data_IF_447537127203
#
_entry.id   IF_447537127203
#
_cell.length_a   1.000
_cell.length_b   1.000
_cell.length_c   1.000
_cell.angle_alpha   90.00
_cell.angle_beta   90.00
_cell.angle_gamma   90.00
#
_symmetry.space_group_name_H-M   'P 1'
#
loop_
_entity.id
_entity.type
_entity.pdbx_description
1 polymer ?
#
# COMPACT_ATOMS: atom_id res chain seq x y z
N UNK A 1 13.29 1.50 -3.89
CA UNK A 1 13.25 3.15 -3.92
C UNK A 1 12.16 3.97 -2.92
N UNK A 2 12.41 3.75 -1.21
CA UNK A 2 11.56 4.54 -0.54
C UNK A 2 11.10 5.83 -1.29
N UNK A 3 9.18 6.19 -1.47
CA UNK A 3 9.26 7.34 -1.92
C UNK A 3 10.10 8.45 -1.07
N UNK A 4 11.13 9.03 -1.96
CA UNK A 4 11.49 10.39 -1.39
C UNK A 4 11.69 11.24 -2.30
N UNK A 5 10.29 11.71 -1.81
CA UNK A 5 9.08 12.71 -1.91
C UNK A 5 9.57 13.37 -0.33
N UNK A 6 10.54 14.89 -0.50
CA UNK A 6 10.46 15.24 1.19
C UNK A 6 9.80 14.84 2.27
N UNK A 7 9.48 13.65 2.89
CA UNK A 7 8.48 13.36 4.15
C UNK A 7 8.54 14.27 5.48
N UNK A 8 9.22 15.57 5.38
CA UNK A 8 9.56 16.72 6.69
C UNK A 8 8.28 16.92 6.62
N UNK A 9 7.23 17.49 5.29
CA UNK A 9 5.95 18.43 4.87
C UNK A 9 4.67 17.49 5.73
N UNK A 10 4.61 16.12 5.54
CA UNK A 10 3.95 14.85 6.07
C UNK A 10 3.55 15.00 7.78
N UNK A 11 4.79 14.78 8.39
CA UNK A 11 5.47 15.10 9.77
C UNK A 11 5.32 16.12 10.26
N UNK A 12 5.33 17.64 10.38
CA UNK A 12 5.32 18.68 10.61
C UNK A 12 3.34 19.04 10.25
N UNK A 13 2.70 17.76 9.52
CA UNK A 13 1.15 17.93 9.98
C UNK A 13 0.91 17.43 11.78
N UNK A 14 1.59 16.67 11.98
CA UNK A 14 0.65 16.35 13.05
C UNK A 14 1.83 16.35 14.36
N UNK A 15 0.95 16.51 15.41
CA UNK A 15 1.82 16.88 17.27
C UNK A 15 2.31 15.40 17.65
N UNK A 16 2.89 15.27 18.98
CA UNK A 16 3.08 14.41 19.48
C UNK A 16 1.57 13.95 20.27
N UNK A 17 0.91 14.76 20.75
CA UNK A 17 -0.71 14.73 21.37
C UNK A 17 -1.35 13.63 20.03
N UNK A 18 -1.39 13.52 18.96
CA UNK A 18 -1.82 13.27 18.07
C UNK A 18 -1.67 11.72 18.34
N UNK A 19 -0.20 11.30 19.06
CA UNK A 19 -0.13 10.07 19.17
C UNK A 19 -1.19 8.99 20.26
N UNK A 20 -1.96 9.62 20.93
CA UNK A 20 -3.02 9.37 21.42
C UNK A 20 -3.87 8.32 20.88
N UNK A 21 -4.22 8.71 19.28
CA UNK A 21 -4.78 7.91 18.51
C UNK A 21 -4.62 6.58 18.43
N UNK A 22 -3.53 6.07 18.28
CA UNK A 22 -2.50 4.43 18.46
C UNK A 22 -3.01 3.68 19.43
N UNK A 23 -3.20 2.44 19.40
CA UNK A 23 -3.73 1.59 20.19
C UNK A 23 -2.37 1.19 21.11
N UNK A 24 -2.46 0.43 22.62
CA UNK A 24 -1.28 -0.13 22.73
C UNK A 24 -0.53 -1.02 21.98
N UNK A 25 -0.97 -1.94 21.48
CA UNK A 25 -0.53 -2.58 21.03
C UNK A 25 0.16 -2.05 18.95
N UNK A 26 -0.31 -1.06 18.92
CA UNK A 26 0.54 0.30 17.51
C UNK A 26 1.46 0.71 18.17
N UNK A 27 1.14 1.28 19.34
CA UNK A 27 2.04 2.26 19.87
C UNK A 27 3.57 1.26 20.46
N UNK A 28 3.26 0.05 20.98
CA UNK A 28 4.14 -1.04 21.01
C UNK A 28 5.18 -1.66 19.75
N UNK A 29 4.40 -1.03 18.41
CA UNK A 29 4.91 -1.75 17.18
C UNK A 29 5.32 -0.72 16.24
N UNK A 30 4.95 0.89 16.55
CA UNK A 30 5.13 1.77 15.66
C UNK A 30 6.19 2.49 16.54
N UNK A 31 6.45 2.66 17.90
CA UNK A 31 7.12 3.47 18.44
C UNK A 31 8.43 2.68 19.49
N UNK A 32 9.61 3.39 19.46
CA UNK A 32 10.76 2.57 19.59
C UNK A 32 10.61 2.39 21.19
N UNK A 33 10.34 1.24 21.77
CA UNK A 33 10.07 1.02 23.10
C UNK A 33 9.29 1.79 23.98
N UNK A 34 9.69 2.12 25.19
CA UNK A 34 9.34 3.21 26.15
C UNK A 34 9.98 4.20 25.85
N UNK A 35 10.04 5.17 24.84
CA UNK A 35 10.28 6.18 24.77
C UNK A 35 9.74 7.21 25.22
N UNK A 36 9.65 7.69 26.13
CA UNK A 36 8.59 9.06 26.59
C UNK A 36 8.39 10.06 25.55
N UNK A 37 9.33 10.77 24.95
CA UNK A 37 9.76 11.69 23.69
C UNK A 37 9.80 11.36 22.54
N UNK A 38 8.60 9.93 21.92
CA UNK A 38 9.12 9.85 20.38
C UNK A 38 9.39 10.74 19.71
N UNK A 39 10.11 10.10 18.47
CA UNK A 39 10.48 11.43 17.12
C UNK A 39 9.29 11.28 16.23
N UNK A 40 8.55 12.20 16.06
CA UNK A 40 7.71 12.71 15.05
C UNK A 40 8.42 11.59 13.70
N UNK A 41 8.63 10.85 13.44
CA UNK A 41 9.47 10.52 12.08
C UNK A 41 8.58 10.32 10.74
N UNK A 42 8.45 9.58 9.37
CA UNK A 42 8.21 9.97 8.49
C UNK A 42 6.96 8.88 8.37
N UNK A 43 7.46 7.47 9.00
CA UNK A 43 6.59 6.50 9.19
C UNK A 43 5.56 6.40 10.19
N UNK A 44 5.77 7.37 11.50
CA UNK A 44 4.88 7.15 12.13
C UNK A 44 4.19 8.61 11.70
N UNK A 45 4.16 9.16 10.72
CA UNK A 45 3.28 10.32 10.02
C UNK A 45 2.27 10.18 9.16
N UNK A 46 3.18 8.67 8.56
CA UNK A 46 1.96 7.93 7.61
C UNK A 46 1.16 7.19 8.31
N UNK A 47 1.32 6.78 9.79
CA UNK A 47 0.25 6.34 10.51
C UNK A 47 -0.54 6.95 11.26
N UNK A 48 -0.05 7.92 11.41
CA UNK A 48 -1.28 9.15 11.54
C UNK A 48 -2.14 9.63 10.74
N UNK A 49 -2.12 9.39 9.37
CA UNK A 49 -2.04 9.99 8.17
C UNK A 49 -3.28 8.90 7.81
N UNK A 50 -3.49 7.35 8.37
CA UNK A 50 -4.41 6.70 7.90
C UNK A 50 -5.72 6.46 8.99
N UNK A 51 -4.78 7.26 10.54
CA UNK A 51 -6.16 7.03 11.28
C UNK A 51 -6.62 8.40 11.39
N UNK A 52 -6.29 9.12 11.11
CA UNK A 52 -6.94 11.10 11.50
C UNK A 52 -7.42 11.41 10.25
N UNK A 53 -6.64 11.46 9.09
CA UNK A 53 -7.31 12.10 7.81
C UNK A 53 -6.95 10.68 6.73
N UNK A 54 -8.28 9.72 6.93
CA UNK A 54 -8.41 8.34 5.95
C UNK A 54 -8.73 9.26 4.66
N UNK A 55 -9.51 10.04 4.48
CA UNK A 55 -10.16 10.71 3.38
C UNK A 55 -8.98 11.19 2.80
N UNK A 56 -8.10 12.41 3.16
CA UNK A 56 -6.50 12.45 2.27
C UNK A 56 -5.71 11.36 1.86
N UNK A 57 -5.75 10.24 2.38
CA UNK A 57 -5.31 9.18 2.13
C UNK A 57 -5.73 8.53 0.79
N UNK A 58 -7.08 8.48 1.04
CA UNK A 58 -8.12 8.23 -0.12
C UNK A 58 -7.46 9.12 -1.43
N UNK A 59 -8.11 10.43 -1.26
CA UNK A 59 -7.80 10.76 -2.31
C UNK A 59 -6.22 10.36 -3.47
N UNK A 60 -5.58 10.47 -2.19
CA UNK A 60 -3.64 10.39 -3.07
C UNK A 60 -4.25 8.82 -3.43
N UNK A 61 -4.26 7.99 -2.85
CA UNK A 61 -4.35 6.32 -3.13
C UNK A 61 -5.05 6.21 -4.34
N UNK A 62 -6.09 7.18 -4.76
CA UNK A 62 -7.14 7.00 -5.70
C UNK A 62 -6.38 7.94 -6.96
N UNK A 63 -5.53 9.03 -6.89
CA UNK A 63 -4.62 9.43 -8.10
C UNK A 63 -3.66 8.70 -8.23
N UNK A 64 -2.79 7.52 -7.78
CA UNK A 64 -2.10 6.66 -8.04
C UNK A 64 -2.74 5.52 -8.75
N UNK A 65 -2.74 5.31 -9.74
CA UNK A 65 -3.14 4.51 -10.88
C UNK A 65 -1.99 3.13 -10.72
N UNK A 66 -2.32 2.02 -11.01
CA UNK A 66 -1.57 0.66 -11.07
C UNK A 66 -1.06 0.76 -12.95
N UNK A 67 0.13 0.57 -12.98
CA UNK A 67 0.55 0.02 -14.25
C UNK A 67 -0.39 -1.10 -14.80
N UNK A 68 -0.97 -0.91 -16.30
CA UNK A 68 -1.79 -1.56 -16.88
C UNK A 68 -1.15 -3.47 -16.90
N UNK A 69 0.44 -3.23 -17.20
CA UNK A 69 0.74 -4.28 -17.36
C UNK A 69 1.10 -5.31 -15.73
N UNK A 70 0.94 -4.43 -14.94
CA UNK A 70 1.21 -5.03 -13.91
C UNK A 70 -0.35 -6.20 -13.91
N UNK A 71 -1.68 -5.15 -14.08
CA UNK A 71 -2.77 -6.04 -13.90
C UNK A 71 -2.96 -7.26 -15.17
N UNK A 72 -2.40 -7.03 -16.02
CA UNK A 72 -2.13 -8.05 -17.14
C UNK A 72 -1.54 -9.02 -16.90
N UNK A 73 -0.09 -8.89 -16.16
CA UNK A 73 0.65 -9.65 -15.64
C UNK A 73 0.26 -10.28 -14.16
N UNK A 74 -0.63 -10.01 -13.34
CA UNK A 74 -1.44 -11.25 -12.09
C UNK A 74 -1.85 -11.95 -12.88
N UNK A 75 -2.88 -13.01 -12.21
CA UNK A 75 -3.46 -14.07 -12.27
C UNK A 75 -5.07 -13.17 -12.82
N UNK A 76 -5.33 -14.05 -13.67
CA UNK A 76 -6.79 -12.99 -14.31
C UNK A 76 -7.76 -14.15 -13.82
N UNK A 77 -7.78 -14.94 -13.42
CA UNK A 77 -9.22 -15.89 -12.75
C UNK A 77 -8.22 -16.96 -11.70
N UNK A 78 -8.31 -16.79 -10.73
CA UNK A 78 -8.26 -18.07 -9.04
C UNK A 78 -9.19 -17.87 -8.61
N UNK A 79 -9.25 -19.02 -7.56
CA UNK A 79 -10.31 -18.82 -6.53
C UNK A 79 -10.41 -18.11 -5.81
N UNK A 80 -9.08 -17.62 -5.00
CA UNK A 80 -9.13 -17.26 -3.59
C UNK A 80 -7.79 -16.32 -3.94
N UNK A 81 -7.72 -15.27 -3.24
CA UNK A 81 -7.09 -14.17 -2.89
C UNK A 81 -6.89 -13.87 -1.68
N UNK A 82 -5.29 -13.60 -0.88
CA UNK A 82 -5.22 -12.35 0.24
C UNK A 82 -4.33 -11.63 -0.29
N UNK A 83 -5.24 -10.14 -0.19
CA UNK A 83 -4.29 -8.86 -0.06
C UNK A 83 -3.93 -8.67 1.09
N UNK A 84 -2.89 -8.25 1.30
CA UNK A 84 -2.23 -7.60 2.64
C UNK A 84 -1.92 -5.93 2.81
N UNK A 85 -2.19 -5.30 3.43
CA UNK A 85 -2.09 -4.12 3.63
C UNK A 85 -3.12 -3.11 2.42
N UNK A 86 -4.40 -3.96 2.61
CA UNK A 86 -5.41 -3.12 1.39
C UNK A 86 -5.80 -1.56 1.52
N UNK A 87 -5.30 -1.37 2.38
CA UNK A 87 -5.74 0.59 2.67
C UNK A 87 -7.19 0.09 2.11
N UNK A 88 -7.32 1.89 1.32
CA UNK A 88 -8.74 1.78 1.14
C UNK A 88 -8.79 1.16 -0.29
N UNK A 89 -8.28 0.60 -0.76
CA UNK A 89 -8.64 -0.77 -1.81
C UNK A 89 -8.27 -0.61 -3.12
N UNK A 90 -6.75 0.32 -3.79
CA UNK A 90 -6.71 0.56 -4.92
C UNK A 90 -6.35 -0.43 -4.95
N UNK A 91 -5.58 -1.39 -5.09
CA UNK A 91 -5.46 -3.18 -6.02
C UNK A 91 -6.61 -3.41 -5.78
N UNK A 92 -7.63 -4.02 -4.84
CA UNK A 92 -8.70 -4.78 -4.19
C UNK A 92 -9.65 -4.74 -5.16
N UNK A 93 -9.63 -3.69 -5.57
CA UNK A 93 -11.07 -2.82 -6.85
C UNK A 93 -10.63 -3.77 -8.11
N UNK A 94 -9.15 -3.39 -8.09
CA UNK A 94 -8.67 -4.51 -9.60
C UNK A 94 -8.74 -6.21 -9.57
N UNK A 95 -8.80 -6.19 -7.91
CA UNK A 95 -8.87 -7.82 -7.73
C UNK A 95 -10.15 -8.70 -7.74
N UNK A 96 -10.86 -7.54 -7.74
CA UNK A 96 -12.46 -8.30 -7.28
C UNK A 96 -13.08 -9.42 -8.37
N UNK A 97 -12.53 -8.92 -9.71
CA UNK A 97 -13.53 -9.50 -11.07
C UNK A 97 -12.30 -10.60 -11.18
N UNK A 98 -11.94 -10.87 -10.66
CA UNK A 98 -10.20 -11.88 -10.65
C UNK A 98 -10.36 -13.38 -9.80
N UNK A 99 -11.41 -13.06 -8.83
CA UNK A 99 -11.44 -14.16 -7.52
C UNK A 99 -12.71 -14.80 -7.64
N UNK A 100 -13.11 -15.60 -6.51
CA UNK A 100 -14.55 -15.90 -6.34
C UNK A 100 -14.45 -15.45 -4.26
N UNK A 101 -13.27 -15.63 -4.04
CA UNK A 101 -13.16 -15.07 -2.59
C UNK A 101 -11.78 -14.35 -2.54
N UNK A 102 -11.84 -13.07 -1.87
CA UNK A 102 -11.02 -12.39 -1.53
C UNK A 102 -10.80 -11.92 0.02
N UNK A 103 -9.79 -11.90 0.57
CA UNK A 103 -9.36 -11.98 1.80
C UNK A 103 -8.25 -10.28 1.90
N UNK A 104 -9.51 -9.23 2.27
CA UNK A 104 -8.32 -7.76 2.41
C UNK A 104 -8.27 -7.82 3.45
N UNK A 105 -6.53 -8.04 4.04
CA UNK A 105 -6.30 -7.49 5.29
C UNK A 105 -5.47 -6.60 5.55
N UNK A 106 -6.28 -5.16 6.63
CA UNK A 106 -5.42 -3.92 7.03
C UNK A 106 -5.70 -3.57 8.40
N UNK A 107 -4.56 -3.20 9.01
CA UNK A 107 -4.49 -2.76 10.11
C UNK A 107 -5.66 -1.73 10.69
N UNK A 108 -5.14 -0.55 9.70
CA UNK A 108 -5.96 0.47 10.22
C UNK A 108 -7.51 0.75 9.90
N UNK A 109 -8.37 0.60 11.67
CA UNK A 109 -9.66 0.93 11.16
C UNK A 109 -10.34 2.04 10.34
N UNK A 110 -9.69 3.31 10.39
CA UNK A 110 -10.93 3.83 9.43
C UNK A 110 -10.31 3.71 7.82
N UNK A 111 -9.32 2.94 7.71
CA UNK A 111 -9.38 2.68 6.05
C UNK A 111 -10.18 1.47 5.95
N UNK A 112 -10.12 0.75 6.85
CA UNK A 112 -10.95 -0.91 6.55
C UNK A 112 -12.82 -0.11 5.99
N UNK A 113 -12.77 0.64 6.94
CA UNK A 113 -14.27 1.47 7.06
C UNK A 113 -14.56 1.47 5.80
N UNK A 114 -13.47 2.51 5.15
CA UNK A 114 -13.11 3.18 3.64
C UNK A 114 -13.92 2.25 2.56
N UNK A 115 -12.82 1.00 2.90
CA UNK A 115 -12.91 -0.13 1.68
C UNK A 115 -13.98 -0.66 1.83
N UNK A 116 -14.56 -1.44 3.02
CA UNK A 116 -15.86 -2.19 3.21
C UNK A 116 -17.14 -0.84 2.41
N UNK A 117 -16.94 0.35 2.71
CA UNK A 117 -18.02 1.24 2.17
C UNK A 117 -18.00 1.11 0.33
N UNK A 118 -16.69 1.12 0.02
CA UNK A 118 -16.50 1.16 -1.20
C UNK A 118 -17.01 -0.29 -2.15
N UNK A 119 -16.76 -1.20 -1.42
CA UNK A 119 -17.12 -2.44 -1.58
C UNK A 119 -19.01 -2.63 -1.42
N UNK A 120 -19.45 -2.07 -0.77
CA UNK A 120 -20.91 -2.35 -0.67
C UNK A 120 -21.52 -1.45 -1.46
N UNK A 121 -20.74 -0.30 -2.39
CA UNK A 121 -21.41 0.26 -3.70
C UNK A 121 -20.83 -0.72 -4.92
N UNK A 122 -20.41 -1.48 -4.88
CA UNK A 122 -20.05 -2.01 -5.88
C UNK A 122 -20.59 -3.64 -6.19
N UNK A 123 -21.11 -3.97 -7.29
CA UNK A 123 -21.90 -5.30 -7.26
C UNK A 123 -20.69 -6.29 -7.89
N UNK A 124 -19.62 -6.75 -7.20
CA UNK A 124 -18.70 -7.96 -7.30
C UNK A 124 -19.49 -8.79 -7.14
N UNK A 125 -18.89 -10.33 -8.04
CA UNK A 125 -19.03 -11.45 -8.24
C UNK A 125 -17.95 -12.36 -7.21
N UNK A 126 -17.59 -11.58 -6.52
CA UNK A 126 -16.53 -12.11 -5.85
C UNK A 126 -16.78 -12.21 -4.11
N UNK A 127 -17.09 -13.15 -3.22
CA UNK A 127 -17.06 -12.88 -1.79
C UNK A 127 -15.69 -12.23 -1.30
N UNK A 128 -16.42 -11.07 -0.59
CA UNK A 128 -14.94 -10.06 -0.36
C UNK A 128 -14.85 -9.60 1.55
N UNK A 129 -14.18 -10.48 2.01
CA UNK A 129 -14.04 -10.04 3.37
C UNK A 129 -12.91 -9.61 4.06
N UNK A 130 -13.42 -8.21 4.85
CA UNK A 130 -11.99 -7.26 4.90
C UNK A 130 -11.69 -7.38 6.68
N UNK A 131 -10.87 -7.58 7.07
CA UNK A 131 -10.37 -7.99 8.15
C UNK A 131 -9.05 -7.29 8.56
N UNK A 132 -9.18 -7.13 10.33
CA UNK A 132 -7.67 -6.46 10.99
C UNK A 132 -6.60 -7.65 10.79
N UNK A 133 -5.46 -6.94 10.82
CA UNK A 133 -4.47 -7.99 10.70
C UNK A 133 -3.55 -6.72 10.43
N UNK A 134 -2.13 -7.50 11.09
CA UNK A 134 -0.78 -7.14 10.63
C UNK A 134 -0.13 -7.89 9.53
N UNK A 135 1.10 -7.55 9.14
CA UNK A 135 2.05 -8.36 8.14
C UNK A 135 1.94 -10.02 8.23
N UNK A 136 2.74 -9.86 10.22
CA UNK A 136 3.56 -10.50 10.48
C UNK A 136 2.46 -11.79 11.63
N UNK A 137 1.26 -11.18 11.43
CA UNK A 137 0.16 -12.13 11.92
C UNK A 137 -1.00 -12.44 10.97
N UNK A 138 -1.47 -12.69 9.89
CA UNK A 138 -2.03 -12.91 8.93
C UNK A 138 -3.37 -13.61 9.15
N UNK A 139 -4.98 -13.53 9.59
CA UNK A 139 -5.84 -13.62 9.55
C UNK A 139 -5.95 -14.73 8.93
N UNK A 140 -5.61 -15.97 8.11
CA UNK A 140 -6.03 -16.62 7.68
C UNK A 140 -5.11 -18.21 7.23
N UNK A 141 -6.23 -18.93 7.23
CA UNK A 141 -5.28 -20.33 7.22
C UNK A 141 -4.29 -20.31 6.53
N UNK A 142 -2.97 -21.40 6.96
CA UNK A 142 -2.13 -21.71 6.19
C UNK A 142 -2.35 -22.33 4.72
N UNK A 143 -1.41 -22.28 3.33
CA UNK A 143 -1.90 -22.79 2.40
C UNK A 143 -3.65 -22.54 1.87
N UNK A 144 -3.85 -21.13 1.64
CA UNK A 144 -5.35 -20.86 1.75
C UNK A 144 -5.67 -20.61 0.28
N UNK A 145 -4.09 -19.66 -0.23
CA UNK A 145 -4.58 -18.79 -1.82
C UNK A 145 -3.61 -19.03 -2.47
N UNK A 146 -4.04 -19.23 -3.64
CA UNK A 146 -3.07 -19.44 -5.07
C UNK A 146 -2.25 -18.06 -5.28
N UNK A 147 -3.12 -16.83 -4.98
CA UNK A 147 -2.26 -15.38 -4.89
C UNK A 147 -1.84 -14.65 -3.82
N UNK A 148 -1.16 -14.52 -3.03
CA UNK A 148 -0.69 -13.70 -1.80
C UNK A 148 0.19 -11.62 -2.51
N UNK A 149 -1.06 -11.40 -2.23
CA UNK A 149 -0.47 -9.73 -3.07
C UNK A 149 -0.64 -8.75 -2.08
N UNK A 150 0.63 -7.93 -2.01
CA UNK A 150 0.44 -6.55 -1.40
C UNK A 150 1.08 -5.16 -2.28
N UNK A 151 0.19 -4.24 -1.98
CA UNK A 151 0.76 -3.07 -2.92
C UNK A 151 1.45 -1.69 -2.13
N UNK A 152 3.06 -1.75 -2.34
CA UNK A 152 3.76 -0.84 -1.32
C UNK A 152 3.25 -0.73 0.08
N UNK A 153 3.06 -1.30 1.13
CA UNK A 153 2.57 -1.76 1.80
C UNK A 153 3.94 -2.34 2.76
N UNK A 154 4.36 -3.18 2.22
CA UNK A 154 5.23 -4.21 2.82
C UNK A 154 7.03 -3.45 2.92
N UNK A 155 7.60 -3.28 3.74
CA UNK A 155 8.90 -2.89 3.88
C UNK A 155 9.48 -3.82 4.97
N UNK A 156 11.61 -4.25 4.53
CA UNK A 156 12.39 -4.32 5.26
C UNK A 156 11.92 -4.23 6.84
N UNK A 157 10.99 -3.26 7.73
CA UNK A 157 11.55 -3.09 9.07
C UNK A 157 10.28 -4.06 9.71
N UNK A 158 10.39 -4.47 11.13
CA UNK A 158 9.02 -5.04 11.57
C UNK A 158 7.91 -4.13 11.55
N UNK A 159 8.25 -2.85 12.02
CA UNK A 159 6.95 -1.95 12.06
C UNK A 159 5.62 -2.15 10.76
N UNK A 160 6.45 -2.86 9.37
CA UNK A 160 5.67 -2.84 8.06
C UNK A 160 5.91 -4.29 7.66
N UNK A 161 6.21 -5.15 8.73
CA UNK A 161 5.92 -6.59 7.96
C UNK A 161 7.73 -6.94 8.12
N UNK A 162 8.41 -6.96 7.73
CA UNK A 162 10.32 -7.04 7.65
C UNK A 162 10.05 -8.83 7.34
N UNK A 163 10.62 -9.91 7.28
CA UNK A 163 11.05 -10.90 7.51
C UNK A 163 9.87 -12.11 8.02
N UNK A 164 9.16 -11.34 9.05
CA UNK A 164 7.94 -12.23 9.65
C UNK A 164 6.97 -11.91 8.75
N UNK A 165 6.48 -10.91 7.89
CA UNK A 165 5.50 -10.72 7.29
C UNK A 165 5.80 -11.79 5.60
N UNK A 166 7.08 -11.33 5.32
CA UNK A 166 7.35 -12.15 4.40
C UNK A 166 6.94 -13.45 4.51
N UNK A 167 7.13 -14.24 5.55
CA UNK A 167 6.96 -15.43 6.22
C UNK A 167 5.85 -15.66 6.46
N UNK A 168 5.20 -14.60 7.08
CA UNK A 168 3.25 -14.84 6.94
C UNK A 168 2.21 -14.95 5.20
N UNK A 169 3.12 -13.97 4.59
CA UNK A 169 2.54 -13.83 3.07
C UNK A 169 2.97 -14.98 2.53
N UNK A 170 3.88 -16.34 3.11
CA UNK A 170 4.44 -17.41 2.35
C UNK A 170 3.94 -17.98 2.91
N UNK A 171 3.38 -18.83 4.19
CA UNK A 171 2.63 -19.36 5.13
C UNK A 171 1.54 -19.47 4.42
N UNK A 172 0.50 -18.60 4.31
CA UNK A 172 -0.38 -18.61 3.84
C UNK A 172 -1.12 -18.69 2.05
N UNK A 173 0.20 -18.58 1.66
CA UNK A 173 0.17 -19.02 -0.13
C UNK A 173 0.42 -20.66 -0.07
N UNK A 174 -0.28 -21.18 -0.88
CA UNK A 174 -0.56 -23.00 -1.41
C UNK A 174 0.96 -23.10 -2.25
N UNK A 175 1.21 -24.35 -1.97
CA UNK A 175 1.79 -25.30 -3.14
C UNK A 175 1.61 -24.74 -4.48
N UNK A 176 2.29 -24.72 -5.34
CA UNK A 176 1.93 -24.11 -6.40
C UNK A 176 1.85 -22.61 -6.99
N UNK A 177 1.29 -21.89 -5.88
CA UNK A 177 0.66 -20.43 -6.03
C UNK A 177 1.90 -19.23 -5.89
N UNK A 178 1.78 -18.38 -6.05
CA UNK A 178 2.65 -17.04 -6.20
C UNK A 178 2.44 -15.87 -4.61
N UNK A 179 3.31 -15.37 -4.36
CA UNK A 179 3.58 -14.37 -3.37
C UNK A 179 4.18 -12.69 -4.42
N UNK A 180 3.33 -11.68 -4.53
CA UNK A 180 3.62 -10.38 -5.26
C UNK A 180 3.16 -9.28 -4.64
N UNK A 181 4.66 -8.84 -4.76
CA UNK A 181 4.50 -7.31 -4.24
C UNK A 181 4.53 -6.56 -4.85
N UNK A 182 3.58 -5.70 -5.78
CA UNK A 182 3.63 -4.75 -6.69
C UNK A 182 4.05 -3.65 -5.73
N UNK A 183 4.97 -2.99 -7.00
CA UNK A 183 5.93 -1.48 -6.46
C UNK A 183 6.13 -1.54 -4.90
N UNK A 184 6.98 -2.62 -5.37
CA UNK A 184 8.86 -2.86 -3.97
C UNK A 184 9.12 -1.97 -3.37
N UNK A 185 9.49 -1.54 -1.91
CA UNK A 185 9.55 -0.53 -1.40
C UNK A 185 11.68 -1.01 -1.52
N UNK A 186 11.70 -2.12 -0.94
CA UNK A 186 13.08 -2.45 -0.93
C UNK A 186 13.65 -3.83 -2.00
N UNK A 187 13.80 -4.01 -3.05
CA UNK A 187 14.09 -4.73 -4.09
C UNK A 187 15.26 -5.78 -3.36
N UNK A 188 16.30 -4.81 -3.41
CA UNK A 188 17.35 -5.47 -2.92
C UNK A 188 17.15 -6.62 -1.89
N UNK A 189 16.47 -6.06 -0.27
CA UNK A 189 15.97 -6.96 0.48
C UNK A 189 15.20 -8.10 -0.23
N UNK A 190 14.31 -8.28 -0.85
CA UNK A 190 13.57 -8.97 -1.52
C UNK A 190 14.33 -10.48 -2.33
N UNK A 191 14.94 -9.56 -2.98
CA UNK A 191 15.93 -10.41 -4.03
C UNK A 191 17.00 -11.23 -2.88
N UNK A 192 17.08 -10.96 -2.01
CA UNK A 192 17.79 -11.92 -0.82
C UNK A 192 17.14 -13.00 -0.37
N UNK A 193 15.87 -12.71 -0.25
CA UNK A 193 15.13 -13.52 0.05
C UNK A 193 14.45 -14.92 -1.22
N UNK A 194 14.80 -14.61 -2.79
CA UNK A 194 14.81 -15.28 -3.54
C UNK A 194 13.24 -14.93 -4.42
N UNK A 195 13.11 -13.26 -4.34
CA UNK A 195 11.63 -13.33 -5.25
C UNK A 195 12.51 -12.48 -6.11
N UNK A 196 11.60 -12.57 -7.18
CA UNK A 196 12.12 -12.37 -8.82
C UNK A 196 11.38 -10.92 -8.72
N UNK A 197 12.54 -10.12 -9.59
CA UNK A 197 11.93 -8.53 -10.10
C UNK A 197 11.62 -8.50 -11.45
N UNK A 198 10.14 -8.18 -11.99
CA UNK A 198 9.65 -7.48 -13.11
C UNK A 198 9.23 -6.23 -13.51
N UNK A 199 9.60 -5.19 -13.97
CA UNK A 199 9.49 -3.77 -14.40
C UNK A 199 9.06 -3.61 -15.62
N UNK A 200 8.34 -2.89 -16.20
CA UNK A 200 7.61 -2.76 -17.30
C UNK A 200 7.89 -1.00 -17.59
N UNK A 201 7.85 -0.99 -18.94
CA UNK A 201 7.92 0.00 -19.27
C UNK A 201 6.69 1.02 -19.34
N UNK A 202 7.02 2.06 -19.71
CA UNK A 202 5.70 3.14 -19.64
C UNK A 202 5.89 4.53 -19.21
N UNK A 203 5.24 5.38 -19.50
CA UNK A 203 4.87 7.11 -18.61
C UNK A 203 3.88 6.57 -18.32
N UNK A 204 3.51 7.14 -16.98
CA UNK A 204 2.87 7.28 -15.68
C UNK A 204 2.36 8.33 -15.40
N UNK A 205 1.26 9.24 -15.01
CA UNK A 205 0.76 9.96 -14.40
C UNK A 205 -0.18 9.89 -13.19
N UNK A 206 -0.10 10.44 -11.84
CA UNK A 206 -1.16 10.68 -11.03
C UNK A 206 -2.03 10.88 -11.53
N UNK A 207 -3.61 10.50 -11.33
CA UNK A 207 -5.02 11.64 -11.83
C UNK A 207 -6.12 12.24 -10.90
N UNK A 208 -5.51 13.51 -10.68
CA UNK A 208 -6.83 14.33 -9.79
C UNK A 208 -7.70 14.12 -10.06
N UNK A 209 -8.89 15.15 -9.58
CA UNK A 209 -9.77 15.59 -9.79
C UNK A 209 -10.32 17.41 -10.31
N UNK A 210 -9.04 17.23 -10.37
CA UNK A 210 -9.19 19.07 -10.75
C UNK A 210 -7.36 19.28 -10.95
N UNK A 211 -6.72 20.10 -11.47
CA UNK A 211 -5.56 21.35 -11.33
C UNK A 211 -5.46 21.76 -9.51
N UNK A 212 -6.78 22.38 -9.21
CA UNK A 212 -6.48 23.11 -8.06
C UNK A 212 -6.48 21.62 -6.99
N UNK A 213 -7.22 20.24 -6.92
CA UNK A 213 -7.18 18.97 -6.30
C UNK A 213 -5.08 18.64 -6.59
N UNK A 214 -4.39 18.70 -7.63
CA UNK A 214 -3.26 18.24 -8.07
C UNK A 214 -2.83 18.84 -7.56
N UNK A 215 -2.29 20.50 -7.36
CA UNK A 215 -1.44 21.13 -6.76
C UNK A 215 -1.43 21.40 -5.00
N UNK A 216 -2.96 21.08 -4.66
CA UNK A 216 -3.01 20.93 -3.36
C UNK A 216 -2.38 19.46 -2.42
N UNK A 217 -2.64 18.49 -3.23
CA UNK A 217 -1.87 17.13 -2.81
C UNK A 217 -0.23 16.98 -3.18
N UNK A 218 -0.09 17.48 -3.89
CA UNK A 218 1.09 17.97 -4.43
C UNK A 218 2.07 18.53 -3.26
N UNK A 219 1.30 19.80 -2.88
CA UNK A 219 2.02 20.88 -1.52
C UNK A 219 2.11 19.90 -0.41
N UNK A 220 0.90 18.46 -0.04
CA UNK A 220 1.36 17.88 0.99
C UNK A 220 2.34 17.02 1.04
N UNK A 221 1.74 16.27 -0.05
CA UNK A 221 3.04 14.93 -0.46
C UNK A 221 4.28 15.00 -1.17
N UNK A 222 4.43 16.10 -1.80
CA UNK A 222 5.65 16.44 -2.69
C UNK A 222 6.23 17.83 -2.94
N UNK A 223 6.24 18.14 -1.61
CA UNK A 223 6.68 19.60 -1.79
C UNK A 223 7.44 20.22 -2.59
N UNK A 224 8.18 19.52 -3.05
CA UNK A 224 9.92 19.66 -3.91
C UNK A 224 8.97 19.91 -4.80
N UNK A 225 8.10 19.54 -5.85
CA UNK A 225 7.68 18.91 -6.93
C UNK A 225 6.15 20.56 -7.39
N UNK A 226 5.46 21.23 -6.12
CA UNK A 226 5.00 21.84 -6.16
C UNK A 226 4.84 23.06 -7.22
N UNK A 227 6.40 23.99 -7.28
CA UNK A 227 6.53 24.82 -8.62
C UNK A 227 6.30 24.26 -10.22
N UNK A 228 6.92 23.30 -10.32
CA UNK A 228 6.57 21.99 -11.16
C UNK A 228 5.25 21.77 -11.86
N UNK A 229 4.43 21.43 -10.74
CA UNK A 229 3.36 21.38 -10.61
C UNK A 229 2.27 22.29 -11.12
N UNK A 230 2.72 23.49 -10.28
CA UNK A 230 1.82 24.80 -10.54
C UNK A 230 1.67 25.55 -11.86
N UNK A 231 3.06 24.88 -12.55
CA UNK A 231 3.28 25.78 -13.83
C UNK A 231 3.10 24.48 -14.97
N UNK A 232 2.51 23.23 -14.86
CA UNK A 232 2.45 22.19 -15.53
C UNK A 232 0.71 22.52 -15.64
N UNK A 233 -0.14 23.24 -14.69
CA UNK A 233 -1.69 23.27 -14.99
C UNK A 233 -2.70 22.37 -15.32
N UNK A 234 -2.38 21.06 -14.90
CA UNK A 234 -3.46 20.29 -15.45
C UNK A 234 -3.39 18.89 -14.00
N UNK A 235 -4.77 18.59 -14.13
CA UNK A 235 -4.75 17.21 -13.07
C UNK A 235 -3.87 16.14 -13.37
N UNK A 236 -3.63 15.64 -14.52
CA UNK A 236 -2.54 14.83 -14.95
C UNK A 236 -1.34 14.86 -14.53
N UNK A 237 -0.46 14.68 -14.12
CA UNK A 237 0.85 15.02 -13.19
C UNK A 237 1.53 13.85 -13.77
N UNK A 238 2.31 13.73 -14.52
CA UNK A 238 3.40 13.21 -14.50
C UNK A 238 4.30 12.44 -13.49
N UNK A 239 4.60 11.23 -13.43
CA UNK A 239 5.73 11.23 -12.22
C UNK A 239 7.05 11.70 -12.40
N UNK A 240 7.72 12.14 -13.28
CA UNK A 240 8.66 12.76 -14.06
C UNK A 240 8.78 14.28 -13.27
N UNK A 241 7.61 14.63 -13.15
CA UNK A 241 7.44 16.03 -12.10
C UNK A 241 7.41 15.62 -10.78
N UNK A 242 6.76 14.56 -10.55
CA UNK A 242 7.08 14.53 -8.91
C UNK A 242 8.71 14.29 -8.26
N UNK A 243 9.84 13.68 -9.49
CA UNK A 243 10.97 13.52 -9.01
C UNK A 243 11.35 12.33 -8.56
N UNK A 244 10.22 10.89 -9.02
CA UNK A 244 10.45 9.36 -8.35
C UNK A 244 9.86 8.50 -9.55
N UNK A 245 10.13 7.64 -9.15
CA UNK A 245 9.87 6.14 -10.32
C UNK A 245 8.53 6.23 -10.03
N UNK A 246 7.47 5.91 -11.32
CA UNK A 246 5.91 5.36 -11.25
C UNK A 246 6.17 4.40 -10.67
N UNK A 247 4.84 3.65 -10.37
CA UNK A 247 4.39 2.00 -9.95
C UNK A 247 4.62 1.44 -11.07
N UNK A 248 5.62 0.99 -11.70
CA UNK A 248 5.58 0.43 -12.89
C UNK A 248 6.30 -1.18 -12.63
N UNK A 249 6.86 -1.69 -11.25
CA UNK A 249 7.41 -3.02 -11.12
C UNK A 249 6.64 -3.58 -10.01
N UNK A 250 7.18 -4.99 -9.97
CA UNK A 250 6.57 -5.79 -8.77
C UNK A 250 8.09 -6.92 -8.82
N UNK A 251 7.81 -7.51 -7.33
CA UNK A 251 8.72 -8.38 -6.46
C UNK A 251 7.73 -9.37 -6.63
N UNK A 252 8.31 -11.11 -6.89
CA UNK A 252 7.39 -12.23 -6.99
C UNK A 252 8.07 -13.00 -6.64
N UNK A 253 7.46 -14.49 -6.05
CA UNK A 253 8.31 -15.75 -5.55
C UNK A 253 7.09 -16.65 -5.61
N UNK A 254 7.51 -17.45 -6.81
CA UNK A 254 6.44 -18.93 -6.99
C UNK A 254 6.64 -19.95 -5.73
N UNK A 255 5.78 -20.28 -5.00
CA UNK A 255 5.73 -21.17 -4.42
C UNK A 255 6.52 -22.68 -4.90
N UNK A 256 6.93 -23.33 -3.99
CA UNK A 256 7.12 -25.00 -4.23
C UNK A 256 5.63 -25.71 -4.73
N UNK A 257 5.79 -26.62 -5.78
CA UNK A 257 4.84 -27.43 -5.89
C UNK A 257 4.89 -28.67 -4.80
#
# INVERSE_FOLDING_TARGET
MSVSGSPVELSRRYSKADLSILTSAERLRFLSGDDPDPRLDVELAWELLYRLEPGLYERLARAERLHPSILSWLPQRVDRIVEVGAGTGRLTAELVGRCKELVAVEPAAPLRRTLRTKLRASETGCHVEVVEGFFDALPVPDLWAPLVVTCSALTETFAHGGDAGLAEMERVCRPGGQVVIVWPNHLEWLQARGYRHQKFEGSMSMRFGSDAEALEMVEIFFPEATDAVRRHGQASVPYSLLGFNPPRDLAYKLMAA
#
